data_IF_943123125962
#
_entry.id   IF_943123125962
#
_cell.length_a   1.000
_cell.length_b   1.000
_cell.length_c   1.000
_cell.angle_alpha   90.00
_cell.angle_beta   90.00
_cell.angle_gamma   90.00
#
_symmetry.space_group_name_H-M   'P 1'
#
loop_
_entity.id
_entity.type
_entity.pdbx_description
1 polymer ?
#
# COMPACT_ATOMS: atom_id res chain seq x y z
N UNK A 1 -6.07 -55.55 69.05
CA UNK A 1 -6.57 -54.77 69.91
C UNK A 1 -6.30 -53.22 69.21
N UNK A 2 -7.07 -52.46 69.03
CA UNK A 2 -7.76 -51.07 69.28
C UNK A 2 -7.33 -50.19 68.09
N UNK A 3 -8.86 -49.88 67.73
CA UNK A 3 -9.77 -48.77 66.59
C UNK A 3 -8.64 -47.77 66.38
N UNK A 4 -8.39 -47.13 65.08
CA UNK A 4 -8.23 -45.86 64.74
C UNK A 4 -9.41 -45.20 63.66
N UNK A 5 -9.47 -44.00 64.19
CA UNK A 5 -10.70 -43.52 63.79
C UNK A 5 -10.10 -42.55 62.67
N UNK A 6 -11.24 -42.99 61.61
CA UNK A 6 -11.03 -42.05 60.24
C UNK A 6 -11.37 -40.85 60.17
N UNK A 7 -10.90 -39.71 59.99
CA UNK A 7 -11.47 -38.13 60.12
C UNK A 7 -12.08 -38.03 58.51
N UNK A 8 -13.12 -37.55 58.23
CA UNK A 8 -13.52 -37.11 56.69
C UNK A 8 -13.24 -35.96 56.82
N UNK A 9 -12.34 -35.18 56.37
CA UNK A 9 -12.17 -33.75 55.83
C UNK A 9 -13.32 -33.33 54.68
N UNK A 10 -14.40 -32.23 54.83
CA UNK A 10 -15.13 -31.94 53.95
C UNK A 10 -14.30 -30.59 53.64
N UNK A 11 -13.92 -30.50 51.92
CA UNK A 11 -13.51 -29.78 51.24
C UNK A 11 -14.63 -29.10 50.78
N UNK A 12 -14.67 -27.59 51.13
CA UNK A 12 -16.04 -26.92 50.76
C UNK A 12 -15.39 -26.38 49.72
N UNK A 13 -16.14 -26.75 48.21
CA UNK A 13 -15.54 -25.98 46.93
C UNK A 13 -16.61 -24.77 46.71
N UNK A 14 -15.53 -23.80 46.70
CA UNK A 14 -15.83 -22.18 46.26
C UNK A 14 -16.15 -21.92 44.96
N UNK A 15 -17.38 -22.03 44.97
CA UNK A 15 -17.81 -21.54 42.91
C UNK A 15 -16.93 -20.06 42.68
N UNK A 16 -16.17 -20.41 41.89
CA UNK A 16 -15.63 -18.97 41.74
C UNK A 16 -16.58 -18.86 40.71
N UNK A 17 -17.86 -17.88 40.21
CA UNK A 17 -18.58 -17.47 39.60
C UNK A 17 -18.03 -16.33 38.66
N UNK A 18 -17.36 -16.94 37.83
CA UNK A 18 -16.89 -15.34 36.58
C UNK A 18 -17.81 -15.04 35.54
N UNK A 19 -17.85 -13.70 36.39
CA UNK A 19 -18.81 -12.97 35.75
C UNK A 19 -17.93 -12.66 34.09
N UNK A 20 -18.01 -13.69 33.10
CA UNK A 20 -17.73 -12.67 31.41
C UNK A 20 -18.53 -11.81 31.55
N UNK A 21 -18.00 -10.37 31.47
CA UNK A 21 -18.28 -9.06 31.12
C UNK A 21 -18.48 -9.50 29.86
N UNK A 22 -19.89 -9.33 28.99
CA UNK A 22 -19.83 -9.60 27.17
C UNK A 22 -19.36 -8.03 26.83
N UNK A 23 -17.60 -7.30 26.69
CA UNK A 23 -17.48 -6.50 26.33
C UNK A 23 -18.49 -6.72 24.46
N UNK A 24 -19.30 -5.58 24.98
CA UNK A 24 -19.89 -5.78 23.50
C UNK A 24 -19.05 -4.83 22.52
N UNK A 25 -18.95 -5.19 21.34
CA UNK A 25 -18.10 -4.87 20.16
C UNK A 25 -18.47 -3.65 19.87
N UNK A 26 -17.50 -2.39 20.60
CA UNK A 26 -17.90 -1.02 20.40
C UNK A 26 -18.10 -1.13 18.57
N UNK A 27 -19.17 -0.44 17.94
CA UNK A 27 -19.30 -0.10 17.01
C UNK A 27 -18.02 0.33 16.14
N UNK A 28 -17.34 0.06 15.24
CA UNK A 28 -15.65 0.35 14.83
C UNK A 28 -16.22 1.75 13.94
N UNK A 29 -16.02 3.03 14.71
CA UNK A 29 -15.87 4.23 14.43
C UNK A 29 -15.46 4.64 12.66
N UNK A 30 -16.46 4.67 11.61
CA UNK A 30 -16.45 5.08 10.23
C UNK A 30 -15.25 6.14 10.35
N UNK A 31 -14.19 5.92 9.50
CA UNK A 31 -12.97 7.44 9.21
C UNK A 31 -13.85 8.35 8.98
N UNK A 32 -13.63 9.39 9.05
CA UNK A 32 -13.52 10.61 8.14
C UNK A 32 -13.04 10.82 6.90
N UNK A 33 -13.97 11.60 6.06
CA UNK A 33 -13.22 11.50 4.87
C UNK A 33 -13.35 12.69 3.84
N UNK A 34 -12.29 13.44 3.03
CA UNK A 34 -12.64 14.73 2.18
C UNK A 34 -11.28 14.47 0.65
N UNK A 35 -11.93 15.11 0.18
CA UNK A 35 -11.68 15.08 -1.02
C UNK A 35 -10.68 16.34 -1.50
N UNK A 36 -9.81 16.23 -2.19
CA UNK A 36 -8.89 17.88 -2.37
C UNK A 36 -8.58 17.36 -3.47
N UNK A 37 -7.53 19.02 -4.51
CA UNK A 37 -6.97 18.82 -5.79
C UNK A 37 -5.95 19.54 -5.60
N UNK A 38 -5.13 19.13 -6.46
CA UNK A 38 -3.35 19.47 -6.64
C UNK A 38 -3.47 19.51 -7.93
N UNK A 39 -2.98 20.50 -8.08
CA UNK A 39 -2.25 21.17 -9.88
C UNK A 39 -0.81 21.23 -10.31
N UNK A 40 -0.39 20.57 -11.25
CA UNK A 40 0.91 20.39 -11.98
C UNK A 40 0.76 21.13 -13.27
N UNK A 41 0.87 22.37 -13.15
CA UNK A 41 0.30 23.10 -14.42
C UNK A 41 -1.00 23.05 -15.09
N UNK A 42 -1.42 22.60 -16.23
CA UNK A 42 -3.06 22.45 -16.53
C UNK A 42 -3.64 20.87 -15.85
N UNK A 43 -3.01 20.58 -15.26
CA UNK A 43 -3.10 18.98 -15.34
C UNK A 43 -3.50 19.50 -13.06
N UNK A 44 -4.95 18.92 -13.35
CA UNK A 44 -6.08 18.92 -11.46
C UNK A 44 -5.69 17.21 -11.51
N UNK A 45 -5.17 17.33 -10.68
CA UNK A 45 -4.89 15.61 -9.66
C UNK A 45 -5.82 15.76 -8.48
N UNK A 46 -6.63 14.42 -8.57
CA UNK A 46 -7.12 13.95 -7.43
C UNK A 46 -6.62 13.62 -6.23
N UNK A 47 -7.35 13.90 -5.09
CA UNK A 47 -6.56 13.94 -3.94
C UNK A 47 -7.52 13.27 -2.87
N UNK A 48 -7.40 12.06 -2.20
CA UNK A 48 -8.60 11.48 -1.37
C UNK A 48 -7.74 11.14 0.65
N UNK A 49 -8.67 11.74 1.11
CA UNK A 49 -7.90 11.90 2.57
C UNK A 49 -8.76 10.96 3.61
N UNK A 50 -8.22 10.16 4.32
CA UNK A 50 -9.00 9.54 5.38
C UNK A 50 -8.24 9.40 6.58
N UNK A 51 -9.10 9.57 8.05
CA UNK A 51 -8.61 9.41 9.29
C UNK A 51 -9.43 9.57 10.20
N UNK A 52 -9.33 8.99 11.72
CA UNK A 52 -10.57 8.82 12.47
C UNK A 52 -11.20 10.57 13.18
N UNK A 53 -11.97 10.83 12.89
CA UNK A 53 -12.80 12.37 13.21
C UNK A 53 -12.34 13.35 12.07
N UNK A 54 -13.06 14.49 12.17
CA UNK A 54 -12.67 15.54 11.48
C UNK A 54 -12.00 16.13 11.98
N UNK A 55 -10.33 16.51 11.09
CA UNK A 55 -9.56 17.75 11.67
C UNK A 55 -10.09 19.00 12.66
N UNK A 56 -9.72 19.03 13.67
CA UNK A 56 -10.09 20.19 14.55
C UNK A 56 -8.63 21.67 14.48
N UNK A 57 -9.32 22.04 14.61
CA UNK A 57 -8.15 23.05 15.41
C UNK A 57 -7.35 23.39 15.79
N UNK A 58 -6.25 23.19 16.29
CA UNK A 58 -5.24 23.42 17.61
C UNK A 58 -5.05 21.87 17.86
N UNK A 59 -5.97 20.88 16.97
CA UNK A 59 -5.17 19.44 17.33
C UNK A 59 -3.82 19.14 17.11
N UNK A 60 -3.15 18.00 17.80
CA UNK A 60 -1.57 17.67 17.82
C UNK A 60 -1.71 17.28 15.86
N UNK A 61 -0.81 17.40 15.17
CA UNK A 61 -0.32 16.98 14.15
C UNK A 61 -0.47 15.36 13.98
N UNK A 62 -1.21 14.56 13.35
CA UNK A 62 -0.93 13.36 13.02
C UNK A 62 -0.08 12.99 12.12
N UNK A 63 0.46 11.80 12.37
CA UNK A 63 1.59 11.09 11.46
C UNK A 63 1.00 10.53 9.94
N UNK A 64 1.93 11.07 8.85
CA UNK A 64 0.79 11.03 7.96
C UNK A 64 1.24 9.36 6.59
N UNK A 65 0.64 9.20 6.53
CA UNK A 65 0.96 7.92 5.80
C UNK A 65 0.11 8.75 4.36
N UNK A 66 0.77 8.64 3.17
CA UNK A 66 0.70 8.60 1.24
C UNK A 66 0.73 7.65 0.56
N UNK A 67 -0.16 7.38 0.44
CA UNK A 67 -0.44 5.34 -0.70
C UNK A 67 -0.74 5.84 -2.03
N UNK A 68 0.67 5.71 -2.80
CA UNK A 68 1.04 5.42 -3.98
C UNK A 68 0.41 4.35 -4.95
N UNK A 69 -0.84 4.31 -6.06
CA UNK A 69 -1.17 2.88 -6.80
C UNK A 69 -0.51 2.51 -7.54
N UNK A 70 -0.31 1.82 -8.00
CA UNK A 70 -0.20 0.69 -9.02
C UNK A 70 -0.01 1.33 -10.96
N UNK A 71 0.03 0.54 -11.51
CA UNK A 71 -0.23 1.02 -12.91
C UNK A 71 -1.17 0.54 -13.89
N UNK A 72 -2.27 -0.32 -12.99
CA UNK A 72 -3.50 -0.87 -13.72
C UNK A 72 -4.55 -0.21 -12.67
N UNK A 73 -5.07 0.15 -11.93
CA UNK A 73 -5.78 1.02 -10.82
C UNK A 73 -6.03 1.93 -10.36
N UNK A 74 -6.58 3.08 -10.32
CA UNK A 74 -6.71 4.22 -9.52
C UNK A 74 -6.68 4.23 -7.81
N UNK A 75 -6.41 5.37 -7.31
CA UNK A 75 -6.10 5.51 -5.95
C UNK A 75 -7.20 4.76 -4.56
N UNK A 76 -8.66 5.38 -5.04
CA UNK A 76 -9.59 4.88 -4.00
C UNK A 76 -10.11 3.65 -4.29
N UNK A 77 -10.21 2.86 -5.37
CA UNK A 77 -10.20 1.32 -6.12
C UNK A 77 -9.33 0.85 -5.07
N UNK A 78 -7.98 0.90 -5.44
CA UNK A 78 -6.50 0.46 -4.80
C UNK A 78 -6.24 0.48 -2.99
N UNK A 79 -7.12 1.38 -2.36
CA UNK A 79 -6.61 1.53 -1.11
C UNK A 79 -8.35 1.50 -0.47
N UNK A 80 -8.73 2.04 -1.13
CA UNK A 80 -10.49 2.08 -0.18
C UNK A 80 -11.57 1.32 -0.67
N UNK A 81 -11.08 0.11 -1.02
CA UNK A 81 -11.99 -0.46 -1.32
C UNK A 81 -13.00 -1.34 -0.47
N UNK A 82 -14.47 -1.25 -0.96
CA UNK A 82 -15.33 -1.98 0.27
C UNK A 82 -15.44 -3.60 -0.79
N UNK A 83 -15.78 -4.43 0.39
CA UNK A 83 -15.80 -5.85 -0.28
C UNK A 83 -17.10 -6.69 0.50
N UNK A 84 -18.27 -6.30 -0.25
CA UNK A 84 -19.60 -6.74 0.40
C UNK A 84 -19.39 -8.27 1.12
N UNK A 85 -19.53 -8.46 2.82
CA UNK A 85 -19.94 -9.91 3.34
C UNK A 85 -18.59 -10.11 3.86
N UNK A 86 -17.19 -9.78 3.18
CA UNK A 86 -16.01 -10.40 3.29
C UNK A 86 -14.85 -9.23 4.22
N UNK A 87 -15.65 -8.51 5.47
CA UNK A 87 -14.62 -8.08 6.26
C UNK A 87 -13.86 -6.36 5.67
N UNK A 88 -13.09 -6.44 6.48
CA UNK A 88 -12.18 -4.96 6.23
C UNK A 88 -11.18 -5.40 4.83
N UNK A 89 -10.92 -4.10 3.81
CA UNK A 89 -10.27 -4.45 2.74
C UNK A 89 -10.21 -2.78 2.44
N UNK A 90 -10.33 -1.91 2.94
CA UNK A 90 -9.89 -0.62 2.74
C UNK A 90 -8.19 -0.41 3.72
N UNK A 91 -7.77 -0.13 3.20
CA UNK A 91 -5.79 -0.02 3.63
C UNK A 91 -6.12 1.51 4.42
N UNK A 92 -6.94 2.42 3.68
CA UNK A 92 -7.17 3.51 4.70
C UNK A 92 -7.62 3.49 5.48
N UNK A 93 -8.73 2.73 5.67
CA UNK A 93 -9.48 2.14 7.07
C UNK A 93 -8.84 1.96 7.94
N UNK A 94 -7.95 0.88 8.21
CA UNK A 94 -7.33 0.30 8.80
C UNK A 94 -6.18 1.18 9.24
N UNK A 95 -5.00 1.81 8.27
CA UNK A 95 -4.76 3.01 8.72
C UNK A 95 -5.17 4.40 9.61
N UNK A 96 -6.31 4.87 9.32
CA UNK A 96 -6.98 5.63 9.94
C UNK A 96 -7.01 5.05 11.56
N UNK A 97 -7.74 3.94 12.15
CA UNK A 97 -8.17 3.52 13.04
C UNK A 97 -6.47 3.08 13.77
N UNK A 98 -5.56 3.25 13.22
CA UNK A 98 -4.12 2.88 13.76
C UNK A 98 -3.70 4.52 14.10
N UNK A 99 -4.71 5.33 13.98
CA UNK A 99 -4.32 7.04 14.29
C UNK A 99 -3.50 7.80 12.89
N UNK A 100 -3.22 6.80 11.96
CA UNK A 100 -2.55 8.43 10.88
C UNK A 100 -3.69 8.96 10.22
N UNK A 101 -3.12 9.61 9.95
CA UNK A 101 -3.69 10.94 8.30
C UNK A 101 -3.41 10.30 7.59
N UNK A 102 -4.61 9.45 6.82
CA UNK A 102 -3.76 8.48 5.59
C UNK A 102 -5.04 9.55 3.87
N UNK A 103 -3.78 9.51 3.19
CA UNK A 103 -4.10 10.11 1.70
C UNK A 103 -3.43 9.32 0.63
N UNK A 104 -4.22 9.27 -0.69
CA UNK A 104 -3.54 8.41 -1.70
C UNK A 104 -4.02 9.93 -2.62
N UNK A 105 -3.76 9.56 -3.72
CA UNK A 105 -3.90 10.53 -5.38
C UNK A 105 -4.06 9.71 -6.60
N UNK A 106 -5.30 9.85 -7.01
CA UNK A 106 -5.06 9.16 -9.04
C UNK A 106 -4.24 10.42 -9.40
N UNK A 107 -2.95 9.40 -10.14
CA UNK A 107 -1.98 10.35 -10.93
C UNK A 107 -2.80 10.28 -11.86
N UNK A 108 -2.11 11.53 -12.79
CA UNK A 108 -2.24 12.01 -13.97
C UNK A 108 -2.60 10.96 -15.22
N UNK A 109 -3.89 11.11 -15.95
CA UNK A 109 -4.16 9.90 -16.62
C UNK A 109 -5.48 8.73 -15.80
N UNK A 110 -5.41 8.89 -14.26
CA UNK A 110 -5.99 7.70 -13.39
C UNK A 110 -7.69 8.57 -13.14
N UNK A 111 -8.22 7.70 -12.36
CA UNK A 111 -9.42 7.89 -11.91
C UNK A 111 -9.91 9.31 -12.23
N UNK A 112 -10.25 9.71 -10.68
CA UNK A 112 -10.57 11.02 -11.08
C UNK A 112 -9.62 12.90 -11.58
N UNK A 113 -8.23 12.25 -11.82
CA UNK A 113 -7.36 13.07 -12.43
C UNK A 113 -7.47 13.47 -13.65
N UNK A 114 -7.08 14.56 -14.48
CA UNK A 114 -6.59 14.61 -15.71
C UNK A 114 -6.33 14.10 -16.74
N UNK A 115 -7.21 14.21 -17.83
CA UNK A 115 -6.80 13.17 -18.64
C UNK A 115 -5.95 14.45 -19.40
N UNK A 116 -5.15 13.68 -20.50
CA UNK A 116 -4.18 13.77 -21.32
C UNK A 116 -3.49 13.12 -22.26
N UNK A 117 -2.94 13.74 -23.03
CA UNK A 117 -2.34 12.86 -24.38
C UNK A 117 -0.97 12.14 -23.67
N UNK A 118 -0.21 12.70 -22.54
CA UNK A 118 0.50 11.31 -21.68
C UNK A 118 0.22 10.14 -21.35
N UNK A 119 1.57 9.00 -21.08
CA UNK A 119 1.42 8.23 -20.68
C UNK A 119 1.15 7.68 -19.21
N UNK A 120 1.92 8.71 -18.17
CA UNK A 120 1.54 8.60 -17.08
C UNK A 120 3.03 7.77 -16.84
N UNK A 121 3.84 7.87 -16.99
CA UNK A 121 5.21 6.91 -17.32
C UNK A 121 5.55 7.35 -15.28
N UNK A 122 6.61 6.53 -14.91
CA UNK A 122 7.37 6.53 -13.36
C UNK A 122 7.48 7.91 -13.29
N UNK A 123 8.31 8.77 -13.79
CA UNK A 123 8.82 9.88 -13.90
C UNK A 123 7.34 10.90 -14.14
N UNK A 124 6.71 11.17 -14.68
CA UNK A 124 5.51 12.09 -14.57
C UNK A 124 4.99 11.87 -12.96
N UNK A 125 4.64 10.23 -12.71
CA UNK A 125 3.81 10.23 -11.29
C UNK A 125 4.93 10.42 -10.27
N UNK A 126 5.81 10.37 -10.41
CA UNK A 126 6.80 11.43 -9.24
C UNK A 126 6.68 12.84 -8.98
N UNK A 127 6.76 13.79 -10.44
CA UNK A 127 6.23 14.60 -10.44
C UNK A 127 4.64 15.15 -10.13
N UNK A 128 3.70 14.19 -9.93
CA UNK A 128 2.53 14.07 -9.70
C UNK A 128 2.67 13.73 -7.74
N UNK A 129 3.44 13.29 -7.60
CA UNK A 129 3.32 13.12 -6.08
C UNK A 129 3.79 14.65 -5.66
N UNK A 130 5.21 15.07 -6.45
CA UNK A 130 5.73 16.66 -6.04
C UNK A 130 4.90 17.64 -5.60
N UNK A 131 3.83 17.30 -6.99
CA UNK A 131 2.22 18.60 -7.21
C UNK A 131 1.76 18.30 -6.02
N UNK A 132 1.45 17.01 -5.27
CA UNK A 132 0.66 16.93 -4.26
C UNK A 132 1.24 17.64 -2.81
N UNK A 133 2.09 17.38 -2.50
CA UNK A 133 2.76 17.85 -1.41
C UNK A 133 2.63 19.02 -0.54
N UNK A 134 2.01 20.31 -1.11
CA UNK A 134 1.63 21.69 -1.03
C UNK A 134 0.55 21.20 -0.74
N UNK A 135 -0.62 20.51 -0.88
CA UNK A 135 -1.63 20.39 -0.62
C UNK A 135 -2.09 19.47 0.84
N UNK A 136 -1.37 19.02 0.56
CA UNK A 136 -0.95 17.68 1.99
C UNK A 136 -0.16 18.69 3.39
N UNK A 137 0.97 19.48 2.79
CA UNK A 137 1.24 20.38 4.04
C UNK A 137 0.39 21.29 4.60
N UNK A 138 -0.56 22.03 3.55
CA UNK A 138 -1.30 23.21 4.00
C UNK A 138 -2.40 22.25 5.32
N UNK A 139 -3.12 21.19 4.48
CA UNK A 139 -4.50 20.54 5.51
C UNK A 139 -3.83 19.75 6.24
N UNK A 140 -2.34 19.42 6.50
CA UNK A 140 -1.88 18.59 7.35
C UNK A 140 -0.66 19.10 9.07
N UNK A 141 -0.59 20.26 8.16
CA UNK A 141 0.92 21.04 8.75
C UNK A 141 2.14 20.13 8.73
N UNK A 142 2.01 18.74 8.49
CA UNK A 142 2.98 17.92 8.00
C UNK A 142 4.22 18.17 7.20
N UNK A 143 5.61 18.78 7.55
CA UNK A 143 6.39 18.71 7.04
C UNK A 143 7.64 17.43 6.13
N UNK A 144 7.07 16.58 7.28
CA UNK A 144 7.36 15.55 6.34
C UNK A 144 6.08 13.93 6.49
N UNK A 145 5.96 13.08 5.72
CA UNK A 145 5.55 11.98 5.75
C UNK A 145 5.47 10.43 4.95
N UNK A 146 5.21 9.35 6.01
CA UNK A 146 5.62 8.36 5.57
C UNK A 146 4.96 7.66 4.18
N UNK A 147 5.42 7.02 3.14
CA UNK A 147 4.82 7.26 1.82
C UNK A 147 5.01 5.58 1.40
N UNK A 148 4.04 5.08 1.18
CA UNK A 148 3.73 3.16 0.97
C UNK A 148 3.45 3.51 -0.59
N UNK A 149 4.21 2.46 -1.52
CA UNK A 149 4.00 2.37 -2.99
C UNK A 149 3.73 1.04 -3.14
N UNK A 150 2.50 0.98 -4.17
CA UNK A 150 2.52 -0.53 -4.51
C UNK A 150 2.54 -0.47 -6.06
N UNK A 151 3.91 -1.65 -6.55
CA UNK A 151 3.96 -2.11 -8.02
C UNK A 151 5.12 -0.70 -8.38
N UNK A 152 4.25 -0.58 -9.59
CA UNK A 152 4.79 0.85 -10.41
C UNK A 152 4.62 1.73 -9.33
N UNK A 153 3.60 2.15 -8.47
CA UNK A 153 3.78 3.09 -7.28
C UNK A 153 4.89 2.86 -6.57
N UNK A 154 5.72 1.88 -5.99
CA UNK A 154 6.65 1.84 -5.43
C UNK A 154 7.68 2.64 -6.83
N UNK A 155 7.77 2.32 -7.17
CA UNK A 155 9.07 2.89 -8.35
C UNK A 155 8.64 4.46 -8.23
N UNK A 156 7.29 4.96 -8.44
CA UNK A 156 6.92 6.46 -8.49
C UNK A 156 7.72 7.04 -7.13
N UNK A 157 7.22 6.28 -5.68
CA UNK A 157 7.42 6.61 -4.70
C UNK A 157 9.10 6.98 -4.12
N UNK A 158 9.48 5.72 -5.07
CA UNK A 158 11.07 5.53 -4.85
C UNK A 158 11.80 6.85 -5.38
N UNK A 159 11.39 7.14 -6.63
CA UNK A 159 12.08 7.71 -7.09
C UNK A 159 11.59 9.45 -7.13
N UNK A 160 10.25 9.78 -6.11
CA UNK A 160 9.93 10.96 -5.41
C UNK A 160 10.53 10.82 -3.97
N UNK A 161 11.04 9.69 -3.32
CA UNK A 161 11.58 10.11 -2.05
C UNK A 161 13.21 10.60 -2.40
N UNK A 162 14.09 9.92 -3.41
CA UNK A 162 15.46 10.26 -4.09
C UNK A 162 15.32 11.51 -4.49
N UNK A 163 14.46 12.44 -5.15
CA UNK A 163 14.35 13.53 -5.72
C UNK A 163 14.13 14.45 -4.37
N UNK A 164 13.13 14.40 -3.38
CA UNK A 164 12.88 14.95 -2.31
C UNK A 164 13.34 14.02 -0.95
N UNK A 165 14.81 14.20 -0.64
CA UNK A 165 14.39 13.01 0.76
C UNK A 165 14.18 13.58 1.81
N UNK A 166 13.97 15.43 2.10
CA UNK A 166 13.97 16.26 3.24
C UNK A 166 12.10 15.94 3.46
N UNK A 167 11.16 15.18 2.42
CA UNK A 167 9.83 15.48 2.40
C UNK A 167 9.13 14.26 3.06
N UNK A 168 10.33 12.62 2.83
CA UNK A 168 9.74 11.18 3.15
C UNK A 168 10.31 11.07 4.57
N UNK A 169 9.43 10.98 5.40
CA UNK A 169 10.10 10.10 6.68
C UNK A 169 10.20 8.62 6.80
N UNK A 170 9.67 7.54 6.01
CA UNK A 170 9.68 6.68 6.00
C UNK A 170 9.26 5.95 4.61
N UNK A 171 9.37 4.94 4.09
CA UNK A 171 9.24 4.62 2.47
C UNK A 171 8.96 3.13 2.85
N UNK A 172 7.38 2.66 2.66
CA UNK A 172 7.45 1.20 2.37
C UNK A 172 7.10 0.86 0.60
N UNK A 173 7.99 0.24 0.01
CA UNK A 173 7.60 -0.71 -1.10
C UNK A 173 7.64 -2.21 -1.50
N UNK A 174 6.08 -1.85 -1.53
CA UNK A 174 5.59 -3.24 -1.82
C UNK A 174 5.77 -3.96 -3.35
N UNK A 175 5.26 -5.03 -3.45
CA UNK A 175 5.50 -5.63 -4.65
C UNK A 175 6.31 -4.78 -5.68
N UNK A 176 7.75 -4.35 -5.23
CA UNK A 176 8.61 -3.43 -6.43
C UNK A 176 9.27 -4.22 -6.87
N UNK A 177 9.79 -4.07 -7.64
CA UNK A 177 10.68 -4.39 -8.85
C UNK A 177 12.10 -3.58 -8.69
N UNK A 178 13.75 -3.58 -9.36
CA UNK A 178 14.58 -3.19 -9.21
C UNK A 178 15.15 -3.13 -10.56
N UNK A 179 15.61 -3.77 -11.06
CA UNK A 179 16.35 -3.64 -11.88
C UNK A 179 15.44 -4.74 -13.28
N UNK A 180 14.42 -5.22 -12.41
CA UNK A 180 13.33 -6.46 -13.48
C UNK A 180 13.92 -8.09 -13.75
N UNK A 181 15.27 -8.13 -13.55
CA UNK A 181 16.18 -9.71 -13.40
C UNK A 181 15.69 -10.37 -12.73
N UNK A 182 15.04 -11.38 -13.48
CA UNK A 182 14.59 -12.84 -13.60
C UNK A 182 13.38 -12.53 -12.85
N UNK A 183 12.13 -11.31 -13.12
CA UNK A 183 11.09 -11.19 -13.39
C UNK A 183 10.13 -11.98 -14.53
N UNK A 184 8.98 -13.10 -13.58
CA UNK A 184 8.73 -13.71 -15.18
C UNK A 184 7.53 -12.81 -15.64
N UNK A 185 6.84 -11.57 -14.63
CA UNK A 185 5.92 -10.98 -15.40
C UNK A 185 6.53 -9.72 -16.33
N UNK A 186 7.77 -9.57 -15.76
CA UNK A 186 7.89 -8.20 -16.45
C UNK A 186 8.77 -9.35 -17.96
N UNK A 187 9.18 -10.55 -17.94
CA UNK A 187 9.59 -10.68 -19.03
C UNK A 187 8.13 -11.13 -20.15
N UNK A 188 7.66 -11.18 -19.55
CA UNK A 188 5.98 -11.54 -20.25
C UNK A 188 5.14 -10.74 -20.96
N UNK A 189 5.46 -9.17 -20.24
CA UNK A 189 5.39 -8.06 -20.41
C UNK A 189 6.22 -7.03 -21.59
N UNK A 190 7.22 -7.59 -21.61
CA UNK A 190 8.44 -7.16 -23.03
C UNK A 190 7.64 -7.58 -24.31
N UNK A 191 7.18 -9.04 -24.28
CA UNK A 191 7.03 -9.40 -25.52
C UNK A 191 5.97 -8.81 -26.22
N UNK A 192 4.73 -7.50 -25.46
CA UNK A 192 4.40 -6.57 -25.64
C UNK A 192 4.57 -5.11 -26.23
N UNK A 193 6.02 -4.89 -25.24
CA UNK A 193 6.35 -3.48 -25.62
C UNK A 193 6.12 -2.55 -26.67
N UNK A 194 6.25 -2.88 -27.97
CA UNK A 194 5.76 -2.35 -29.04
C UNK A 194 4.58 -2.03 -28.89
N UNK A 195 3.68 -2.57 -28.13
CA UNK A 195 2.44 -2.48 -29.04
C UNK A 195 1.84 -1.31 -27.57
N UNK A 196 2.50 -1.36 -26.45
CA UNK A 196 2.74 -0.23 -25.03
C UNK A 196 3.35 0.93 -25.75
N UNK A 197 4.24 0.66 -26.62
CA UNK A 197 5.11 2.11 -27.02
C UNK A 197 4.32 2.76 -28.31
N UNK A 198 3.23 1.80 -29.03
CA UNK A 198 2.53 2.03 -30.01
C UNK A 198 1.19 3.05 -29.64
N UNK A 199 0.93 3.40 -28.08
CA UNK A 199 -0.52 4.20 -27.94
C UNK A 199 -0.30 3.98 -26.14
N UNK A 200 -0.93 5.83 -26.25
CA UNK A 200 -0.59 6.11 -24.35
C UNK A 200 -1.50 5.44 -23.59
N UNK A 201 -2.19 4.57 -24.07
CA UNK A 201 -3.01 3.87 -23.52
C UNK A 201 -3.31 2.59 -23.88
N UNK A 202 -3.91 1.32 -22.71
CA UNK A 202 -4.55 0.26 -23.32
C UNK A 202 -5.46 -0.12 -22.33
N UNK A 203 -6.08 -1.26 -23.15
CA UNK A 203 -7.94 -1.73 -22.49
C UNK A 203 -7.11 -2.27 -20.96
N UNK A 204 -8.48 -2.47 -20.46
CA UNK A 204 -8.36 -2.59 -18.88
C UNK A 204 -9.85 -2.72 -18.50
N UNK A 205 -9.68 -3.99 -19.01
CA UNK A 205 -11.02 -4.77 -18.77
C UNK A 205 -11.39 -5.77 -17.03
N UNK A 206 -12.44 -5.83 -17.07
CA UNK A 206 -12.69 -6.94 -16.09
C UNK A 206 -11.58 -8.30 -16.15
N UNK A 207 -11.37 -8.91 -16.74
CA UNK A 207 -10.45 -10.31 -17.22
C UNK A 207 -9.60 -9.50 -17.02
N UNK A 208 -8.53 -8.43 -17.45
CA UNK A 208 -7.78 -7.96 -17.23
C UNK A 208 -7.42 -7.69 -15.37
N UNK A 209 -8.39 -6.85 -14.88
CA UNK A 209 -8.32 -6.42 -13.53
C UNK A 209 -8.01 -8.28 -13.09
N UNK A 210 -8.59 -9.14 -13.28
CA UNK A 210 -9.39 -10.63 -12.27
C UNK A 210 -7.63 -11.27 -12.73
N UNK A 211 -7.10 -10.88 -13.25
CA UNK A 211 -5.29 -11.37 -13.67
C UNK A 211 -4.62 -11.04 -13.07
N UNK A 212 -4.37 -9.95 -12.01
CA UNK A 212 -3.60 -9.61 -11.07
C UNK A 212 -4.17 -10.61 -9.94
N UNK A 213 -4.66 -11.41 -9.97
CA UNK A 213 -4.94 -12.12 -8.65
C UNK A 213 -4.55 -13.64 -8.87
N UNK A 214 -4.38 -13.78 -9.92
CA UNK A 214 -4.57 -15.18 -10.28
C UNK A 214 -3.08 -15.60 -11.20
N UNK A 215 -2.82 -14.81 -12.03
CA UNK A 215 -1.37 -14.69 -12.59
C UNK A 215 -0.25 -15.54 -12.01
N UNK A 216 0.04 -14.61 -10.67
CA UNK A 216 1.37 -15.44 -10.14
C UNK A 216 0.80 -16.45 -9.16
N UNK A 217 -0.11 -16.67 -8.58
CA UNK A 217 -0.24 -17.71 -8.03
C UNK A 217 -1.75 -17.76 -7.50
N UNK A 218 -2.88 -18.78 -8.22
CA UNK A 218 -4.20 -18.44 -7.54
C UNK A 218 -4.61 -19.30 -6.25
N UNK A 219 -5.37 -18.51 -6.01
CA UNK A 219 -5.69 -19.06 -3.98
C UNK A 219 -5.14 -17.97 -3.16
N UNK A 220 -4.40 -17.26 -3.85
CA UNK A 220 -3.34 -16.17 -2.87
C UNK A 220 -4.64 -14.81 -2.45
N UNK A 221 -5.76 -14.55 -2.84
CA UNK A 221 -6.48 -13.95 -2.76
C UNK A 221 -8.25 -14.40 -2.88
N UNK A 222 -8.83 -13.68 -2.52
CA UNK A 222 -10.52 -14.21 -2.47
C UNK A 222 -10.58 -13.22 -4.08
N UNK A 223 -11.55 -14.37 -5.12
CA UNK A 223 -12.05 -13.75 -6.17
C UNK A 223 -12.81 -12.38 -5.69
N UNK A 224 -13.98 -12.69 -5.04
CA UNK A 224 -14.74 -11.56 -4.97
C UNK A 224 -14.07 -10.11 -4.62
N UNK A 225 -12.77 -10.01 -4.12
CA UNK A 225 -12.44 -9.18 -3.89
C UNK A 225 -11.75 -8.11 -5.72
N UNK A 226 -11.45 -9.05 -6.38
CA UNK A 226 -11.22 -8.79 -7.55
C UNK A 226 -12.03 -8.15 -8.59
N UNK A 227 -13.38 -8.70 -8.24
CA UNK A 227 -14.77 -8.59 -8.68
C UNK A 227 -15.42 -7.10 -8.41
N UNK A 228 -15.57 -6.77 -6.83
CA UNK A 228 -15.15 -5.49 -6.33
C UNK A 228 -14.42 -4.67 -6.79
N UNK A 229 -13.08 -4.48 -6.87
CA UNK A 229 -11.86 -3.60 -7.63
C UNK A 229 -12.23 -3.12 -9.13
N UNK A 230 -13.04 -4.94 -9.86
CA UNK A 230 -13.18 -4.33 -11.16
C UNK A 230 -14.69 -2.96 -11.01
N UNK A 231 -15.75 -3.35 -10.19
CA UNK A 231 -16.43 -2.75 -10.12
C UNK A 231 -16.39 -1.55 -10.00
N UNK A 232 -15.37 -1.02 -9.00
CA UNK A 232 -15.14 0.32 -7.99
C UNK A 232 -14.21 0.96 -9.33
N UNK A 233 -13.56 -0.01 -10.36
CA UNK A 233 -12.30 0.69 -11.42
C UNK A 233 -13.44 0.92 -12.59
N UNK A 234 -13.65 0.19 -13.02
CA UNK A 234 -14.16 0.09 -14.18
C UNK A 234 -15.38 1.75 -14.53
N UNK A 235 -15.99 2.36 -13.59
CA UNK A 235 -16.41 3.28 -13.90
C UNK A 235 -15.88 4.58 -14.36
N UNK A 236 -14.81 4.64 -13.68
CA UNK A 236 -13.87 5.57 -14.93
C UNK A 236 -13.20 4.87 -16.11
N UNK A 237 -13.59 4.27 -16.99
CA UNK A 237 -13.56 3.51 -18.70
C UNK A 237 -12.55 2.59 -18.06
N UNK A 238 -12.33 1.50 -19.32
CA UNK A 238 -12.40 0.36 -19.43
C UNK A 238 -10.20 0.92 -20.21
N UNK A 239 -10.08 2.06 -19.82
CA UNK A 239 -8.53 2.45 -20.42
C UNK A 239 -7.63 2.61 -19.20
N UNK A 240 -6.24 2.36 -19.50
CA UNK A 240 -5.04 2.71 -18.39
C UNK A 240 -3.88 3.04 -19.36
N UNK A 241 -3.26 4.30 -18.71
CA UNK A 241 -2.26 4.51 -19.20
C UNK A 241 -0.89 3.35 -19.67
N UNK A 242 0.13 3.36 -20.51
CA UNK A 242 1.28 2.24 -20.77
C UNK A 242 2.50 2.63 -20.52
N UNK A 243 2.77 4.17 -19.82
CA UNK A 243 3.94 4.77 -19.61
C UNK A 243 4.88 3.51 -18.37
N UNK A 244 4.30 3.62 -17.30
CA UNK A 244 4.52 2.60 -16.09
C UNK A 244 5.50 1.35 -16.99
N UNK A 245 4.17 0.60 -18.01
CA UNK A 245 4.50 -0.40 -18.40
C UNK A 245 5.98 -0.30 -19.45
N UNK A 246 5.79 0.71 -19.86
CA UNK A 246 7.33 0.60 -20.94
C UNK A 246 8.23 1.41 -19.98
N UNK A 247 8.28 1.58 -18.90
CA UNK A 247 9.37 2.05 -18.08
C UNK A 247 9.83 0.50 -17.67
N UNK A 248 8.56 -0.13 -17.10
CA UNK A 248 9.27 -1.36 -16.20
C UNK A 248 9.84 -2.64 -17.20
N UNK A 249 9.28 -2.43 -18.70
CA UNK A 249 10.17 -3.63 -19.46
C UNK A 249 11.17 -2.75 -20.58
N UNK A 250 11.69 -1.51 -20.26
CA UNK A 250 12.64 -0.92 -21.12
C UNK A 250 13.83 -0.02 -20.04
N UNK A 251 13.08 0.25 -19.47
CA UNK A 251 13.85 1.86 -18.49
C UNK A 251 14.52 1.34 -17.12
N UNK A 252 14.60 0.18 -16.75
CA UNK A 252 15.18 -0.29 -15.45
C UNK A 252 16.37 -0.55 -15.15
N UNK A 253 17.00 0.12 -14.37
CA UNK A 253 16.48 0.75 -12.67
C UNK A 253 16.04 2.19 -13.47
N UNK A 254 15.08 2.72 -12.39
CA UNK A 254 14.75 3.96 -12.69
C UNK A 254 15.30 4.71 -11.05
N UNK A 255 15.44 4.39 -10.41
CA UNK A 255 15.90 5.01 -9.20
C UNK A 255 17.10 4.21 -8.78
N UNK A 256 18.30 4.80 -8.11
CA UNK A 256 19.64 4.09 -7.75
C UNK A 256 18.90 3.48 -6.11
N UNK A 257 19.27 2.20 -5.38
CA UNK A 257 18.96 2.78 -4.00
C UNK A 257 20.11 3.38 -2.91
N UNK A 258 21.23 4.04 -3.50
CA UNK A 258 21.88 4.91 -2.56
C UNK A 258 21.41 6.27 -2.97
N UNK A 259 20.52 6.58 -3.68
CA UNK A 259 19.67 8.03 -3.29
C UNK A 259 18.56 7.85 -2.91
N UNK A 260 18.28 6.86 -2.30
CA UNK A 260 16.85 6.68 -1.46
C UNK A 260 17.26 6.61 0.15
N UNK A 261 17.47 7.78 0.91
CA UNK A 261 18.04 8.42 2.12
C UNK A 261 17.21 8.17 2.76
N UNK A 262 15.43 7.92 2.81
CA UNK A 262 14.35 7.64 3.81
C UNK A 262 14.84 5.73 4.51
N UNK A 263 14.63 5.42 5.52
CA UNK A 263 14.03 4.42 6.09
C UNK A 263 13.50 3.54 5.20
N UNK A 264 13.88 2.32 5.12
CA UNK A 264 12.97 1.63 3.69
C UNK A 264 12.36 0.30 4.15
N UNK A 265 11.23 0.13 3.87
CA UNK A 265 10.47 -1.71 4.19
C UNK A 265 10.43 -1.87 2.91
N UNK A 266 11.04 -3.04 2.70
CA UNK A 266 10.68 -3.93 1.10
C UNK A 266 10.02 -4.71 1.55
N UNK A 267 9.00 -5.10 0.78
CA UNK A 267 7.52 -5.91 1.27
C UNK A 267 7.27 -6.73 0.14
N UNK A 268 7.27 -7.99 -0.11
CA UNK A 268 6.65 -8.46 -1.07
C UNK A 268 5.78 -10.13 -1.15
N UNK A 269 5.43 -10.32 -1.70
CA UNK A 269 4.13 -11.95 -1.99
C UNK A 269 6.05 -12.85 -1.86
N UNK A 270 5.80 -13.89 -1.37
CA UNK A 270 6.32 -15.19 -1.59
C UNK A 270 6.10 -15.76 -3.29
N UNK A 271 5.12 -15.12 -3.42
CA UNK A 271 4.69 -15.73 -5.43
C UNK A 271 5.00 -15.06 -6.19
N UNK A 272 4.86 -13.49 -5.69
CA UNK A 272 5.06 -12.72 -6.69
C UNK A 272 6.31 -12.31 -7.81
N UNK A 273 5.74 -12.50 -9.02
CA UNK A 273 6.73 -12.92 -9.73
C UNK A 273 7.00 -11.61 -10.30
N UNK A 274 6.52 -9.89 -9.81
CA UNK A 274 7.21 -8.71 -10.94
C UNK A 274 8.60 -8.26 -10.70
N UNK A 275 9.24 -9.07 -9.20
CA UNK A 275 10.58 -9.51 -8.89
C UNK A 275 11.54 -10.68 -8.50
N UNK A 276 12.69 -11.10 -9.13
CA UNK A 276 13.41 -11.82 -8.56
C UNK A 276 13.87 -11.82 -7.06
N UNK A 277 14.31 -12.65 -6.32
CA UNK A 277 14.31 -12.31 -4.47
C UNK A 277 15.70 -11.63 -4.50
N UNK A 278 16.94 -11.95 -5.29
CA UNK A 278 18.04 -11.37 -5.54
C UNK A 278 17.80 -9.81 -6.74
N UNK A 279 16.86 -9.67 -6.99
CA UNK A 279 16.84 -8.29 -7.77
C UNK A 279 16.56 -7.14 -6.76
N UNK A 280 15.97 -8.05 -5.42
CA UNK A 280 15.05 -7.14 -4.26
C UNK A 280 16.41 -7.17 -3.43
N UNK A 281 17.35 -8.35 -3.21
CA UNK A 281 18.96 -8.38 -2.30
C UNK A 281 19.48 -7.12 -2.70
N UNK A 282 19.46 -7.28 -3.75
CA UNK A 282 20.49 -6.18 -4.76
C UNK A 282 20.17 -4.85 -4.15
N UNK A 283 18.85 -4.14 -4.33
CA UNK A 283 18.14 -3.17 -4.10
C UNK A 283 18.55 -2.96 -2.84
N UNK A 284 17.97 -3.72 -1.74
CA UNK A 284 18.43 -3.76 -0.34
C UNK A 284 19.59 -3.56 0.71
N UNK A 285 20.12 -4.84 -0.28
CA UNK A 285 22.13 -4.55 0.23
C UNK A 285 22.59 -3.14 0.24
N UNK A 286 22.28 -2.47 -1.25
CA UNK A 286 22.88 -0.86 -1.73
C UNK A 286 22.35 0.31 -0.88
N UNK A 287 20.89 0.05 0.04
CA UNK A 287 20.10 1.03 0.91
C UNK A 287 21.18 1.79 1.56
N UNK A 288 21.66 2.87 1.85
CA UNK A 288 22.68 4.18 3.01
C UNK A 288 21.87 3.79 3.97
N UNK A 289 20.32 3.83 4.04
CA UNK A 289 20.29 3.48 5.66
C UNK A 289 20.28 2.77 6.12
N UNK A 290 20.55 2.71 7.36
CA UNK A 290 20.77 1.14 8.51
C UNK A 290 19.31 1.12 8.80
N UNK A 291 18.59 1.94 9.15
CA UNK A 291 17.19 2.07 9.36
C UNK A 291 16.17 1.22 8.05
N UNK A 292 16.60 -0.05 8.07
CA UNK A 292 16.24 -1.43 6.67
C UNK A 292 15.33 -2.37 6.84
N UNK A 293 14.17 -2.60 6.30
CA UNK A 293 13.59 -3.73 6.74
C UNK A 293 13.51 -4.32 5.46
N UNK A 294 13.44 -6.24 5.17
CA UNK A 294 12.95 -6.84 4.11
C UNK A 294 11.90 -7.87 4.56
N UNK A 295 11.09 -7.87 4.18
CA UNK A 295 9.90 -8.83 4.72
C UNK A 295 8.96 -9.59 3.43
N UNK A 296 9.31 -10.53 3.06
CA UNK A 296 8.76 -11.77 2.49
C UNK A 296 7.23 -12.65 2.94
N UNK A 297 6.16 -12.06 2.60
CA UNK A 297 4.87 -12.92 3.28
C UNK A 297 4.40 -13.80 2.82
N UNK A 298 4.69 -14.90 3.24
CA UNK A 298 4.29 -16.72 3.29
C UNK A 298 2.83 -16.69 2.17
N UNK A 299 2.45 -17.57 1.33
CA UNK A 299 0.93 -17.74 0.47
C UNK A 299 0.81 -16.02 0.06
N UNK A 300 1.18 -15.55 -0.18
CA UNK A 300 1.15 -14.17 -0.67
C UNK A 300 1.60 -13.94 -2.34
N UNK A 301 0.85 -12.91 -2.42
CA UNK A 301 1.47 -12.92 -4.85
C UNK A 301 1.43 -11.51 -4.73
N UNK A 302 1.33 -10.64 -5.87
CA UNK A 302 1.20 -9.64 -6.46
C UNK A 302 0.23 -8.19 -5.41
N UNK A 303 -0.92 -9.12 -5.21
CA UNK A 303 -1.36 -8.07 -4.70
C UNK A 303 -2.05 -8.68 -3.07
N UNK A 304 -0.76 -7.80 -2.39
CA UNK A 304 -0.68 -8.40 -0.83
C UNK A 304 -2.00 -7.95 0.04
N UNK A 305 -1.88 -6.43 -0.07
CA UNK A 305 -3.26 -6.10 0.48
C UNK A 305 -4.42 -6.21 0.37
N UNK A 306 -4.87 -7.12 -0.80
CA UNK A 306 -5.96 -7.94 -1.19
C UNK A 306 -5.45 -9.17 -0.72
N UNK A 307 -4.50 -9.58 -0.33
CA UNK A 307 -4.33 -11.22 -0.17
C UNK A 307 -5.18 -11.68 1.21
N UNK A 308 -5.39 -12.72 0.85
CA UNK A 308 -5.80 -13.25 2.29
C UNK A 308 -4.88 -13.55 3.46
N UNK A 309 -3.92 -12.97 3.68
CA UNK A 309 -3.16 -12.71 4.32
C UNK A 309 -2.96 -11.57 4.95
N UNK A 310 -3.53 -10.25 4.19
CA UNK A 310 -3.70 -8.86 4.26
C UNK A 310 -3.39 -8.46 5.89
N UNK A 311 -3.99 -9.02 6.43
CA UNK A 311 -3.51 -8.66 7.97
C UNK A 311 -2.01 -8.61 8.74
N UNK A 312 -1.78 -10.10 7.82
CA UNK A 312 0.10 -9.49 8.03
C UNK A 312 0.79 -8.80 7.74
N UNK A 313 0.64 -8.57 5.67
CA UNK A 313 0.89 -7.26 5.46
C UNK A 313 0.83 -5.74 6.52
N UNK A 314 -0.69 -5.64 7.19
CA UNK A 314 -1.23 -4.53 8.17
C UNK A 314 0.23 -4.73 8.73
N UNK A 315 0.34 -5.54 9.57
CA UNK A 315 1.06 -5.39 10.47
C UNK A 315 2.44 -5.39 10.59
N UNK A 316 3.05 -6.20 9.51
CA UNK A 316 4.89 -5.78 8.98
C UNK A 316 4.68 -4.01 8.37
N UNK A 317 3.54 -3.30 7.55
CA UNK A 317 3.77 -2.10 7.41
C UNK A 317 3.41 -1.25 8.69
N UNK A 318 2.59 -1.46 10.04
CA UNK A 318 2.58 -0.93 10.94
C UNK A 318 3.79 -0.80 11.94
N UNK A 319 4.33 -2.28 12.18
CA UNK A 319 5.22 -2.42 12.72
C UNK A 319 6.67 -1.35 12.49
N UNK A 320 7.02 -1.20 10.94
CA UNK A 320 8.17 -0.35 10.36
C UNK A 320 7.74 1.44 10.57
N UNK A 321 6.14 1.10 10.65
CA UNK A 321 5.87 2.88 10.23
C UNK A 321 5.92 3.54 11.85
N UNK A 322 6.10 2.62 13.07
CA UNK A 322 5.82 2.70 14.01
C UNK A 322 6.87 2.84 14.93
N UNK A 323 8.00 2.32 14.09
CA UNK A 323 9.37 1.77 14.98
C UNK A 323 10.30 3.17 15.26
N UNK A 324 10.21 3.05 16.60
CA UNK A 324 11.05 4.22 17.23
C UNK A 324 12.50 4.38 16.22
N UNK A 325 12.78 5.84 16.45
CA UNK A 325 13.81 5.69 15.74
C UNK A 325 15.18 5.19 16.79
N UNK A 326 16.46 4.91 16.29
CA UNK A 326 17.36 4.25 16.85
C UNK A 326 18.16 5.56 17.83
N UNK A 327 18.97 4.66 18.27
CA UNK A 327 18.98 5.39 19.62
C UNK A 327 20.86 5.85 19.12
N UNK A 328 21.14 6.91 18.95
CA UNK A 328 22.64 7.60 18.32
C UNK A 328 23.97 6.89 19.27
N UNK A 329 25.20 6.53 18.80
CA UNK A 329 25.60 5.64 19.94
C UNK A 329 26.57 6.83 20.34
#
# INVERSE_FOLDING_TARGET
>A
MTKGASRRGLLAGAAIGGVLAAQGAAAEETPWSAEYWAEKGPVRLYLFRKRLGAPRAGEAPRPVLFLVHGSSNSARPSFDLTVPGKGEYSLMNVFARLGYDVWTMDHENYGRSSRTEGNSDIASGAADLAAAMPVVARETGAARLHMMGESSGALRAAVFAAQDPARVDRLVLTAFTYTGRGSPTLAERARRLDAFRASNTRLRDRAMIRSIFTRDMPGTSDMAVAEALADAELVFGDQTPTGTYVDMTSKLPVVQPEDVKAPVLLIRGEHDGIASMADLQDFFGRLPNGDKQFVSLSHAAHALHYGLNRAQFWHAVQAFLSMPPPVAA
#
